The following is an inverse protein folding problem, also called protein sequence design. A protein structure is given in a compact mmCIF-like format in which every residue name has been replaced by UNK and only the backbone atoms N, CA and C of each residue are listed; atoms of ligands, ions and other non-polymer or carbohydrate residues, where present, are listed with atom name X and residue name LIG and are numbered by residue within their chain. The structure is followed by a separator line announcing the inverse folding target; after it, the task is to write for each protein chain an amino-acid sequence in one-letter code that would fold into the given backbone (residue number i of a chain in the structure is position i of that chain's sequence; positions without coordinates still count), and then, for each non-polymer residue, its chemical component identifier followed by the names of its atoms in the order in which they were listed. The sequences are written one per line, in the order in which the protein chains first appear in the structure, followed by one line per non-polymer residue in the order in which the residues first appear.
data_IF_302994386358
#
_entry.id   IF_302994386358
#
_cell.length_a   1.000
_cell.length_b   1.000
_cell.length_c   1.000
_cell.angle_alpha   90.00
_cell.angle_beta   90.00
_cell.angle_gamma   90.00
#
_symmetry.space_group_name_H-M   'P 1'
#
loop_
_entity.id
_entity.type
_entity.pdbx_description
1 polymer ?
#
# COMPACT_ATOMS: atom_id res chain seq x y z
N UNK A 1 9.98 -5.81 22.71
CA UNK A 1 8.89 -5.57 21.84
C UNK A 1 9.33 -5.63 20.30
N UNK A 2 8.94 -6.82 20.05
CA UNK A 2 8.77 -7.48 18.22
C UNK A 2 8.18 -5.74 17.71
N UNK A 3 8.81 -5.53 16.78
CA UNK A 3 8.20 -4.37 15.88
C UNK A 3 7.56 -5.76 14.91
N UNK A 4 6.68 -5.41 14.14
CA UNK A 4 5.52 -6.45 13.44
C UNK A 4 6.35 -6.88 12.32
N UNK A 5 7.75 -6.78 12.28
CA UNK A 5 8.56 -7.16 10.95
C UNK A 5 8.90 -8.62 11.57
N UNK A 6 7.54 -9.55 11.09
CA UNK A 6 7.99 -10.60 10.94
C UNK A 6 6.59 -11.84 11.01
N UNK A 7 5.28 -11.23 11.55
CA UNK A 7 4.02 -11.45 11.20
C UNK A 7 3.90 -11.20 9.48
N UNK A 8 3.46 -12.31 8.38
CA UNK A 8 2.45 -12.51 7.74
C UNK A 8 1.50 -12.36 8.27
N UNK A 9 0.94 -11.03 7.65
CA UNK A 9 -0.64 -10.77 8.01
C UNK A 9 -1.18 -11.96 6.76
N UNK A 10 -1.60 -13.44 7.67
CA UNK A 10 -1.61 -14.17 6.54
C UNK A 10 -3.32 -13.99 6.42
N UNK A 11 -3.70 -12.91 6.60
CA UNK A 11 -4.77 -12.56 6.06
C UNK A 11 -5.16 -11.28 5.76
N UNK A 12 -5.54 -11.09 4.36
CA UNK A 12 -5.60 -9.35 3.94
C UNK A 12 -6.84 -9.11 4.83
N UNK A 13 -7.42 -10.05 4.57
CA UNK A 13 -8.65 -9.35 5.28
C UNK A 13 -8.60 -8.72 6.65
N UNK A 14 -7.80 -9.02 7.94
CA UNK A 14 -7.43 -8.46 9.03
C UNK A 14 -6.87 -7.31 8.68
N UNK A 15 -6.11 -6.74 8.17
CA UNK A 15 -5.59 -6.14 7.40
C UNK A 15 -6.88 -5.14 7.32
N UNK A 16 -7.51 -5.30 6.43
CA UNK A 16 -8.81 -4.59 5.71
C UNK A 16 -9.41 -4.10 7.10
N UNK A 17 -10.33 -4.83 7.96
CA UNK A 17 -10.54 -4.55 8.93
C UNK A 17 -10.24 -3.87 9.75
N UNK A 18 -8.76 -3.83 10.34
CA UNK A 18 -7.95 -2.74 10.74
C UNK A 18 -8.16 -1.88 10.28
N UNK A 19 -7.94 -1.11 8.95
CA UNK A 19 -7.83 -0.07 8.36
C UNK A 19 -9.19 0.63 8.16
N UNK A 20 -10.29 -0.24 8.65
CA UNK A 20 -11.77 0.22 8.32
C UNK A 20 -11.74 0.78 9.98
N UNK A 21 -11.57 0.14 11.02
CA UNK A 21 -11.40 0.46 12.62
C UNK A 21 -10.77 1.54 13.15
N UNK A 22 -9.59 1.84 12.41
CA UNK A 22 -8.43 2.92 12.47
C UNK A 22 -9.46 4.42 11.66
N UNK A 23 -9.71 4.38 10.63
CA UNK A 23 -10.59 4.99 9.60
C UNK A 23 -11.57 5.69 10.02
N UNK A 24 -12.75 4.99 10.67
CA UNK A 24 -13.80 5.15 11.55
C UNK A 24 -13.42 5.94 13.07
N UNK A 25 -12.23 5.83 13.28
CA UNK A 25 -11.96 6.75 15.23
C UNK A 25 -11.01 7.84 14.50
N UNK A 26 -10.57 7.81 13.51
CA UNK A 26 -9.42 8.71 12.89
C UNK A 26 -9.88 10.25 12.57
N UNK A 27 -9.45 11.09 13.08
CA UNK A 27 -9.42 12.70 12.61
C UNK A 27 -8.88 12.59 11.61
N UNK A 28 -7.37 12.11 11.31
CA UNK A 28 -6.25 12.48 10.97
C UNK A 28 -6.85 11.49 9.55
N UNK A 29 -5.56 11.62 8.36
CA UNK A 29 -5.65 11.06 7.34
C UNK A 29 -4.69 10.00 7.80
N UNK A 30 -5.22 8.52 7.60
CA UNK A 30 -4.75 6.65 7.69
C UNK A 30 -4.12 6.75 6.37
N UNK A 31 -2.57 6.65 6.79
CA UNK A 31 -1.53 5.76 5.63
C UNK A 31 -1.19 4.51 6.22
N UNK A 32 -1.41 3.16 5.14
CA UNK A 32 -0.88 1.76 5.87
C UNK A 32 0.36 1.71 5.03
N UNK A 33 1.19 1.26 5.72
CA UNK A 33 2.64 0.82 4.88
C UNK A 33 3.03 -0.33 5.34
N UNK A 34 3.01 -1.39 5.56
CA UNK A 34 2.93 -3.22 5.59
C UNK A 34 2.93 -3.91 4.46
N UNK A 35 4.27 -4.02 3.75
CA UNK A 35 4.34 -5.24 2.98
C UNK A 35 3.52 -5.18 1.44
N UNK A 36 3.40 -4.30 1.27
CA UNK A 36 2.80 -3.23 -0.46
C UNK A 36 4.24 -3.63 -1.31
N UNK A 37 3.41 -3.98 -2.80
CA UNK A 37 4.04 -4.30 -3.38
C UNK A 37 4.42 -4.90 -4.35
N UNK A 38 2.36 -4.13 -4.77
CA UNK A 38 1.51 -4.60 -5.80
C UNK A 38 0.24 -4.41 -5.58
N UNK A 39 -0.38 -3.84 -7.20
CA UNK A 39 -0.98 -2.96 -7.53
C UNK A 39 -2.58 -3.34 -6.23
N UNK A 40 -2.87 -4.93 -7.09
CA UNK A 40 -4.36 -5.60 -5.96
C UNK A 40 -4.09 -4.93 -4.62
N UNK A 41 -2.92 -4.88 -3.97
CA UNK A 41 -3.09 -4.60 -2.29
C UNK A 41 -3.29 -3.38 -2.52
N UNK A 42 -2.50 -2.36 -2.96
CA UNK A 42 -2.88 -0.55 -2.93
C UNK A 42 -4.43 -0.81 -2.94
N UNK A 43 -5.12 -1.11 -3.66
CA UNK A 43 -6.25 -1.01 -4.31
C UNK A 43 -7.67 -1.93 -3.51
N UNK A 44 -7.21 -2.72 -2.76
CA UNK A 44 -8.23 -3.27 -1.33
C UNK A 44 -7.67 -2.14 -0.08
N UNK A 45 -6.81 -2.18 0.09
CA UNK A 45 -6.26 -1.10 0.95
C UNK A 45 -7.09 0.28 0.82
N UNK A 46 -6.98 0.48 -0.23
CA UNK A 46 -7.92 2.04 -0.23
C UNK A 46 -8.86 1.85 -0.52
N UNK A 47 -9.82 0.65 -1.16
CA UNK A 47 -11.07 0.26 -1.09
C UNK A 47 -11.58 0.43 0.49
N UNK A 48 -10.97 -0.34 1.27
CA UNK A 48 -11.14 -0.01 2.25
C UNK A 48 -11.43 1.01 3.46
N UNK A 49 -10.58 2.37 3.19
CA UNK A 49 -10.76 3.21 3.39
C UNK A 49 -9.40 4.08 3.69
N UNK A 50 -8.28 3.87 3.83
CA UNK A 50 -7.25 3.86 3.65
C UNK A 50 -6.53 5.33 2.74
N UNK A 51 -6.36 6.73 3.65
CA UNK A 51 -6.40 7.67 2.40
C UNK A 51 -5.07 7.24 1.67
N UNK A 52 -4.12 6.54 1.91
CA UNK A 52 -3.07 6.53 0.89
C UNK A 52 -2.08 4.92 1.73
N UNK A 53 -1.01 4.73 1.21
CA UNK A 53 -0.01 3.28 1.32
C UNK A 53 1.50 4.34 0.89
N UNK A 54 2.40 3.72 1.98
CA UNK A 54 3.52 4.08 2.21
C UNK A 54 4.44 2.66 1.61
N UNK A 55 4.95 3.05 0.83
CA UNK A 55 5.89 1.72 -0.21
C UNK A 55 7.72 2.37 0.45
N UNK A 56 7.81 1.20 0.84
CA UNK A 56 9.44 1.28 1.33
C UNK A 56 10.62 0.42 1.05
N UNK A 57 9.95 -0.92 1.76
CA UNK A 57 10.86 -2.14 1.07
C UNK A 57 11.19 -2.45 -0.18
N UNK A 58 10.24 -2.28 -1.00
CA UNK A 58 9.89 -2.93 -2.43
C UNK A 58 10.40 -1.90 -3.19
N UNK A 59 10.62 -0.46 -2.90
CA UNK A 59 11.48 0.39 -3.81
C UNK A 59 13.18 0.25 -3.43
N UNK A 60 13.60 0.12 -2.31
CA UNK A 60 14.42 -0.32 -1.29
C UNK A 60 15.37 -1.41 -1.93
N UNK A 61 14.45 -2.67 -2.11
CA UNK A 61 15.07 -3.79 -2.77
C UNK A 61 14.95 -4.12 -4.31
N UNK A 62 14.46 -2.80 -4.87
CA UNK A 62 14.60 -2.57 -6.38
C UNK A 62 15.80 -2.02 -6.81
N UNK A 63 15.95 -1.03 -5.95
CA UNK A 63 17.34 0.03 -5.92
C UNK A 63 18.59 -0.95 -5.13
N UNK A 64 18.58 -1.59 -4.55
CA UNK A 64 19.35 -2.61 -3.81
C UNK A 64 20.18 -3.64 -4.89
N UNK A 65 19.56 -4.13 -5.86
CA UNK A 65 19.76 -4.80 -7.08
C UNK A 65 21.03 -4.30 -7.69
N UNK A 66 21.51 -3.45 -8.28
CA UNK A 66 22.49 -2.69 -8.54
C UNK A 66 23.36 -1.14 -8.09
N UNK A 67 23.47 -1.77 -7.07
CA UNK A 67 24.23 -0.28 -6.17
C UNK A 67 25.06 -0.10 -6.69
N UNK A 68 25.62 -0.14 -7.69
CA UNK A 68 27.11 0.39 -8.50
C UNK A 68 26.84 1.36 -9.60
N UNK A 69 25.30 1.19 -10.40
CA UNK A 69 24.85 1.88 -11.16
C UNK A 69 23.37 1.88 -10.95
N UNK A 70 22.79 2.32 -9.70
CA UNK A 70 21.29 2.33 -9.33
C UNK A 70 20.22 3.18 -10.33
N UNK A 71 20.63 3.62 -11.15
CA UNK A 71 19.67 4.89 -12.34
C UNK A 71 19.43 3.65 -12.94
N UNK A 72 20.13 2.55 -13.39
CA UNK A 72 19.49 1.64 -14.09
C UNK A 72 18.25 1.18 -14.11
N UNK A 73 17.91 1.16 -12.52
CA UNK A 73 16.71 0.39 -12.21
C UNK A 73 15.89 1.52 -12.12
N UNK A 74 16.08 3.01 -12.27
CA UNK A 74 15.04 3.81 -12.75
C UNK A 74 13.95 3.43 -13.25
N UNK A 75 13.93 2.66 -14.80
CA UNK A 75 12.68 2.31 -15.16
C UNK A 75 11.68 1.10 -14.22
N UNK A 76 12.35 0.20 -13.73
CA UNK A 76 11.64 -0.55 -13.08
C UNK A 76 11.02 0.79 -12.12
N UNK A 77 11.36 1.40 -11.00
CA UNK A 77 11.23 1.98 -10.00
C UNK A 77 9.89 3.22 -10.76
N UNK A 78 10.31 3.24 -11.52
CA UNK A 78 8.90 4.40 -12.36
C UNK A 78 8.26 3.25 -12.59
N UNK A 79 8.18 2.39 -12.97
CA UNK A 79 6.82 1.06 -12.96
C UNK A 79 6.23 0.56 -11.86
N UNK A 80 6.89 0.52 -10.87
CA UNK A 80 6.46 -0.10 -9.42
C UNK A 80 5.47 1.70 -9.09
N UNK A 81 6.14 2.81 -9.47
CA UNK A 81 5.31 3.46 -8.59
C UNK A 81 4.25 3.75 -9.78
N UNK A 82 4.02 3.69 -10.56
CA UNK A 82 2.56 4.13 -11.61
C UNK A 82 2.23 2.89 -11.39
N UNK A 83 2.31 1.72 -10.97
CA UNK A 83 1.29 0.10 -10.53
C UNK A 83 0.75 1.01 -9.14
N UNK A 84 1.54 1.09 -8.20
CA UNK A 84 1.06 2.10 -6.56
C UNK A 84 0.02 2.77 -7.16
N UNK A 85 0.30 3.87 -7.98
CA UNK A 85 -0.48 4.32 -7.74
C UNK A 85 -2.19 4.52 -8.82
N UNK A 86 -1.83 3.54 -9.83
CA UNK A 86 -3.18 2.89 -10.68
C UNK A 86 -3.83 2.49 -9.48
N UNK A 87 -3.18 1.54 -8.40
CA UNK A 87 -3.92 0.89 -7.44
C UNK A 87 -4.47 1.87 -6.44
N UNK A 88 -3.87 3.01 -6.15
CA UNK A 88 -4.81 4.03 -5.73
C UNK A 88 -5.74 4.62 -5.95
N UNK A 89 -5.30 5.19 -7.55
CA UNK A 89 -6.67 5.61 -8.69
C UNK A 89 -8.06 4.28 -8.34
N UNK A 90 -7.71 3.31 -8.78
CA UNK A 90 -8.66 2.43 -8.96
C UNK A 90 -9.73 1.82 -7.19
N UNK A 91 -8.76 1.82 -6.17
CA UNK A 91 -9.37 1.56 -5.32
C UNK A 91 -10.42 2.92 -4.29
N UNK A 92 -9.47 3.98 -4.94
CA UNK A 92 -10.73 5.05 -4.63
C UNK A 92 -11.66 4.96 -5.54
N UNK A 93 -12.03 4.80 -6.56
CA UNK A 93 -12.60 4.74 -7.31
C UNK A 93 -14.30 4.28 -7.16
N UNK A 94 -13.93 2.25 -6.40
CA UNK A 94 -14.53 1.66 -5.66
C UNK A 94 -15.05 2.13 -4.83
N UNK A 95 -14.38 2.73 -3.87
CA UNK A 95 -15.08 3.22 -2.62
C UNK A 95 -15.80 4.51 -2.48
N UNK A 96 -15.95 5.50 -3.84
CA UNK A 96 -17.14 6.16 -4.09
C UNK A 96 -17.93 5.72 -4.56
N UNK A 97 -17.70 4.12 -5.20
CA UNK A 97 -18.96 3.65 -6.21
C UNK A 97 -20.03 2.95 -4.79
N UNK A 98 -19.70 2.67 -3.97
CA UNK A 98 -20.12 2.06 -2.57
C UNK A 98 -21.05 3.33 -2.06
N UNK A 99 -22.60 2.36 -2.45
CA UNK A 99 -23.75 3.29 -1.89
C UNK A 99 -24.15 3.16 -0.20
N UNK A 100 -23.70 4.56 0.10
CA UNK A 100 -23.94 5.16 1.39
C UNK A 100 -25.66 4.75 1.81
N UNK A 101 -25.79 3.64 2.44
CA UNK A 101 -27.13 3.25 3.05
C UNK A 101 -27.46 4.10 4.35
#
# INVERSE_FOLDING_TARGET
HEGVTGARLNSQDRTLELIREIKARSAVPVMVGFGISRQKQVEAMISAGADGVVVGSAYAKLYSRNLQNPFELLPEIVGLAHEIKLGCKSGNRQRQQVPHL
#
